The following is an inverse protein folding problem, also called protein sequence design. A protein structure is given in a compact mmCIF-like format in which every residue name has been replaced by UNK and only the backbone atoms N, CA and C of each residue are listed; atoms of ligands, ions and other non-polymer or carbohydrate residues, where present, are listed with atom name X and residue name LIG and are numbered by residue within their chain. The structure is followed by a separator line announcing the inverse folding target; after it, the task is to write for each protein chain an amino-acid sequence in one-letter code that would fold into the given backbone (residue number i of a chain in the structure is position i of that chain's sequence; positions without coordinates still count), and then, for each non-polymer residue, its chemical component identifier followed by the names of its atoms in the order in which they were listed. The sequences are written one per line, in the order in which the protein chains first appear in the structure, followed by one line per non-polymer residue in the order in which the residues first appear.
data_IF_468903529831
#
_entry.id   IF_468903529831
#
_cell.length_a   1.000
_cell.length_b   1.000
_cell.length_c   1.000
_cell.angle_alpha   90.00
_cell.angle_beta   90.00
_cell.angle_gamma   90.00
#
_symmetry.space_group_name_H-M   'P 1'
#
loop_
_entity.id
_entity.type
_entity.pdbx_description
1 polymer ?
#
# COMPACT_ATOMS: atom_id res chain seq x y z
N UNK A 1 10.69 -24.17 38.13
CA UNK A 1 12.04 -24.67 37.13
C UNK A 1 11.12 -25.05 36.00
N UNK A 2 10.83 -24.12 35.03
CA UNK A 2 10.08 -24.07 33.66
C UNK A 2 10.91 -24.61 32.70
N UNK A 3 10.73 -25.42 31.99
CA UNK A 3 11.87 -26.31 31.33
C UNK A 3 12.26 -25.50 29.78
N UNK A 4 12.93 -24.75 29.82
CA UNK A 4 13.29 -24.27 28.37
C UNK A 4 13.34 -25.44 27.11
N UNK A 5 12.17 -25.50 26.62
CA UNK A 5 11.86 -26.39 25.22
C UNK A 5 12.76 -25.27 24.40
N UNK A 6 14.33 -25.56 23.94
CA UNK A 6 14.17 -25.25 22.65
C UNK A 6 14.18 -25.97 21.86
N UNK A 7 12.74 -25.35 21.32
CA UNK A 7 11.85 -26.27 20.15
C UNK A 7 12.77 -25.76 18.86
N UNK A 8 12.95 -27.06 18.61
CA UNK A 8 13.91 -27.43 17.10
C UNK A 8 13.19 -26.80 16.01
N UNK A 9 13.56 -25.25 15.62
CA UNK A 9 12.70 -24.69 14.11
C UNK A 9 13.43 -25.50 13.14
N UNK A 10 12.88 -26.43 12.79
CA UNK A 10 12.83 -27.43 11.84
C UNK A 10 13.01 -26.08 10.56
N UNK A 11 14.29 -25.76 9.80
CA UNK A 11 14.08 -24.75 8.53
C UNK A 11 13.39 -25.59 7.54
N UNK A 12 12.55 -25.08 7.13
CA UNK A 12 11.75 -25.69 6.36
C UNK A 12 12.16 -25.10 4.50
N UNK A 13 13.12 -25.79 3.82
CA UNK A 13 13.28 -25.43 2.88
C UNK A 13 12.47 -25.23 1.77
N UNK A 14 12.13 -23.86 1.05
CA UNK A 14 11.61 -23.65 0.38
C UNK A 14 12.25 -23.28 -1.01
N UNK A 15 12.13 -24.64 -1.48
CA UNK A 15 12.62 -24.06 -3.21
C UNK A 15 11.22 -23.77 -3.92
N UNK A 16 11.67 -22.72 -4.53
CA UNK A 16 11.09 -22.61 -6.10
C UNK A 16 11.21 -21.06 -6.63
N UNK A 17 11.97 -20.63 -7.68
CA UNK A 17 11.89 -20.48 -8.70
C UNK A 17 10.99 -18.39 -8.19
N UNK A 18 11.97 -17.71 -8.50
CA UNK A 18 11.23 -16.30 -8.84
C UNK A 18 10.63 -15.71 -10.13
N UNK A 19 10.03 -14.69 -9.99
CA UNK A 19 9.00 -13.66 -10.65
C UNK A 19 9.21 -12.44 -9.65
N UNK A 20 9.65 -11.24 -10.45
CA UNK A 20 9.19 -9.90 -9.08
C UNK A 20 8.17 -9.13 -9.73
N UNK A 21 7.66 -8.40 -8.60
CA UNK A 21 6.87 -7.41 -8.46
C UNK A 21 5.76 -6.43 -8.90
N UNK A 22 5.27 -5.52 -9.11
CA UNK A 22 4.32 -4.72 -9.25
C UNK A 22 3.98 -3.65 -8.10
N UNK A 23 4.55 -1.96 -7.99
CA UNK A 23 4.01 -1.23 -7.04
C UNK A 23 3.12 -0.06 -7.74
N UNK A 24 1.76 0.22 -7.21
CA UNK A 24 1.23 1.50 -8.06
C UNK A 24 2.27 2.85 -7.90
N UNK A 25 2.15 3.69 -9.13
CA UNK A 25 3.08 4.70 -9.51
C UNK A 25 2.31 6.14 -8.68
N UNK A 26 3.64 6.74 -7.94
CA UNK A 26 2.79 7.98 -7.13
C UNK A 26 4.43 8.68 -6.74
N UNK A 27 4.46 9.75 -6.50
CA UNK A 27 6.05 10.42 -6.78
C UNK A 27 6.61 10.00 -5.33
N UNK A 28 8.17 9.90 -5.27
CA UNK A 28 8.98 10.11 -3.86
C UNK A 28 8.87 9.25 -2.82
N UNK A 29 7.80 8.07 -2.86
CA UNK A 29 7.62 7.49 -1.88
C UNK A 29 9.29 6.45 -1.31
N UNK A 30 9.70 6.91 0.13
CA UNK A 30 11.29 6.56 0.52
C UNK A 30 10.46 5.03 0.33
N UNK A 31 11.69 4.59 -0.45
CA UNK A 31 11.79 2.99 -0.60
C UNK A 31 11.76 2.33 0.99
N UNK A 32 10.42 1.73 1.16
CA UNK A 32 9.54 1.04 1.97
C UNK A 32 10.39 -0.24 1.95
N UNK A 33 11.68 -0.67 2.69
CA UNK A 33 11.69 -2.02 2.81
C UNK A 33 11.38 -2.70 4.03
N UNK A 34 10.16 -3.69 3.72
CA UNK A 34 9.57 -4.29 4.61
C UNK A 34 10.08 -5.34 5.57
N UNK A 35 11.37 -5.67 5.17
CA UNK A 35 12.27 -6.36 6.16
C UNK A 35 12.65 -5.60 7.68
N UNK A 36 13.18 -4.42 6.52
CA UNK A 36 13.57 -3.45 7.92
C UNK A 36 13.30 -3.00 8.76
N UNK A 37 12.15 -2.58 8.21
CA UNK A 37 11.09 -2.16 8.87
C UNK A 37 10.55 -2.71 9.99
N UNK A 38 10.17 -3.98 9.61
CA UNK A 38 9.61 -5.34 10.87
C UNK A 38 11.06 -4.88 11.51
N UNK A 39 12.58 -5.36 11.83
CA UNK A 39 13.86 -5.07 12.38
C UNK A 39 13.61 -3.96 13.47
N UNK A 40 12.99 -3.19 12.38
CA UNK A 40 13.14 -1.52 13.42
C UNK A 40 11.86 -1.71 14.58
N UNK A 41 11.19 -2.23 14.41
CA UNK A 41 10.16 -2.39 14.71
C UNK A 41 10.38 -2.74 16.57
N UNK A 42 11.31 -4.13 16.29
CA UNK A 42 11.68 -4.99 16.99
C UNK A 42 12.78 -4.21 18.21
N UNK A 43 13.14 -2.99 17.66
CA UNK A 43 14.08 -1.84 18.54
C UNK A 43 13.43 -1.47 19.71
N UNK A 44 14.25 -1.89 20.50
CA UNK A 44 14.31 -1.37 22.22
C UNK A 44 12.56 -2.24 23.11
N UNK A 45 12.87 -3.63 22.77
CA UNK A 45 12.25 -4.67 23.20
C UNK A 45 12.37 -5.41 24.02
N UNK A 46 14.04 -5.31 24.24
CA UNK A 46 14.98 -5.94 24.89
C UNK A 46 15.29 -7.00 24.66
N UNK A 47 15.99 -7.96 23.38
CA UNK A 47 16.35 -8.66 23.07
C UNK A 47 17.55 -9.47 23.40
N UNK A 48 17.66 -10.39 23.87
CA UNK A 48 18.65 -11.19 24.25
C UNK A 48 19.55 -11.93 23.19
N UNK A 49 20.66 -11.95 23.80
CA UNK A 49 21.41 -12.15 22.26
C UNK A 49 21.38 -13.28 20.99
N UNK A 50 20.90 -14.16 21.81
CA UNK A 50 20.78 -15.84 21.41
C UNK A 50 19.29 -15.35 20.50
N UNK A 51 18.23 -14.35 21.08
CA UNK A 51 17.25 -14.05 20.03
C UNK A 51 17.53 -13.32 19.09
N UNK A 52 18.45 -12.15 18.91
CA UNK A 52 19.30 -11.39 17.69
C UNK A 52 19.71 -12.31 16.92
N UNK A 53 20.76 -13.67 17.46
CA UNK A 53 21.28 -14.27 15.89
C UNK A 53 20.09 -15.33 15.73
N UNK A 54 19.16 -15.27 16.29
CA UNK A 54 17.71 -16.08 15.41
C UNK A 54 17.11 -15.42 14.56
N UNK A 55 17.01 -14.55 15.04
CA UNK A 55 16.01 -13.20 14.02
C UNK A 55 17.06 -12.74 13.17
N UNK A 56 18.42 -12.87 13.01
CA UNK A 56 19.35 -12.13 11.78
C UNK A 56 19.34 -13.48 11.00
N UNK A 57 19.20 -14.94 11.46
CA UNK A 57 19.34 -16.22 10.52
C UNK A 57 18.15 -16.08 9.65
N UNK A 58 16.74 -15.89 10.20
CA UNK A 58 15.54 -15.94 9.75
C UNK A 58 16.08 -14.89 8.90
N UNK A 59 16.32 -13.78 9.01
CA UNK A 59 16.19 -12.39 8.19
C UNK A 59 16.97 -12.92 7.06
N UNK A 60 18.37 -13.09 7.01
CA UNK A 60 19.42 -13.58 6.29
C UNK A 60 18.81 -15.19 5.52
N UNK A 61 18.43 -15.67 5.85
CA UNK A 61 17.62 -16.76 4.83
C UNK A 61 16.61 -16.32 4.24
N UNK A 62 15.70 -15.43 4.86
CA UNK A 62 15.01 -14.75 3.84
C UNK A 62 15.32 -14.08 2.46
N UNK A 63 16.34 -13.39 2.74
CA UNK A 63 16.88 -12.44 1.71
C UNK A 63 17.52 -13.46 0.89
N UNK A 64 18.31 -14.14 1.10
CA UNK A 64 18.65 -15.40 0.27
C UNK A 64 17.74 -16.18 -0.63
N UNK A 65 16.65 -16.63 0.23
CA UNK A 65 15.95 -17.12 -0.51
C UNK A 65 14.84 -16.36 -1.47
N UNK A 66 14.58 -15.06 -1.05
CA UNK A 66 13.81 -13.90 -1.97
C UNK A 66 14.22 -13.08 -2.11
N UNK A 67 15.59 -12.69 -3.34
CA UNK A 67 16.27 -11.41 -3.57
C UNK A 67 15.40 -10.77 -4.04
N UNK A 68 16.25 -9.34 -3.78
CA UNK A 68 15.36 -8.28 -3.63
C UNK A 68 14.61 -8.25 -5.07
N UNK A 69 13.48 -7.92 -5.75
CA UNK A 69 13.32 -7.52 -7.64
C UNK A 69 14.34 -6.14 -7.74
N UNK A 70 14.49 -6.34 -8.95
CA UNK A 70 15.45 -5.43 -9.84
C UNK A 70 14.61 -4.29 -9.48
N UNK A 71 15.12 -3.42 -9.54
CA UNK A 71 14.19 -2.14 -9.55
C UNK A 71 13.83 -1.89 -11.20
N UNK A 72 12.27 -1.79 -11.28
CA UNK A 72 12.11 -1.45 -12.52
C UNK A 72 11.40 -2.71 -13.60
N UNK A 73 11.63 -3.78 -12.68
CA UNK A 73 11.09 -5.04 -13.58
C UNK A 73 9.46 -5.13 -13.42
N UNK A 74 8.93 -3.86 -13.94
CA UNK A 74 7.03 -3.93 -13.35
C UNK A 74 6.49 -4.47 -14.92
N UNK A 75 5.71 -5.42 -15.06
CA UNK A 75 5.01 -5.91 -15.98
C UNK A 75 3.71 -5.02 -15.98
N UNK A 76 3.99 -4.32 -17.18
CA UNK A 76 3.01 -3.19 -17.84
C UNK A 76 2.16 -4.14 -18.08
N UNK A 77 0.38 -3.90 -17.71
CA UNK A 77 -0.04 -4.35 -18.65
C UNK A 77 -0.36 -4.03 -20.35
N UNK A 78 0.02 -5.65 -21.11
CA UNK A 78 0.01 -5.77 -22.36
C UNK A 78 -0.95 -4.73 -23.52
N UNK A 79 -1.78 -4.22 -22.55
CA UNK A 79 -2.91 -3.22 -23.25
C UNK A 79 -3.11 -2.25 -23.15
N UNK A 80 -3.35 -0.87 -23.63
CA UNK A 80 -3.87 0.24 -23.55
C UNK A 80 -5.25 0.40 -22.16
N UNK A 81 -4.62 0.69 -20.89
CA UNK A 81 -5.86 0.73 -20.21
C UNK A 81 -7.07 1.46 -20.55
N UNK A 82 -6.95 2.64 -20.98
CA UNK A 82 -7.57 3.50 -21.59
C UNK A 82 -8.80 2.73 -22.20
N UNK A 83 -8.26 1.90 -22.96
CA UNK A 83 -9.83 1.25 -23.78
C UNK A 83 -10.05 -0.45 -23.72
N UNK A 84 -9.29 -1.09 -22.68
CA UNK A 84 -9.43 -2.02 -22.27
C UNK A 84 -10.90 -2.43 -21.86
N UNK A 85 -11.16 -3.79 -22.30
CA UNK A 85 -12.61 -3.96 -21.64
C UNK A 85 -12.24 -4.06 -19.64
N UNK A 86 -13.92 -4.47 -19.57
CA UNK A 86 -13.62 -5.35 -17.91
C UNK A 86 -13.00 -6.68 -17.70
N UNK A 87 -12.74 -7.21 -18.56
CA UNK A 87 -12.69 -8.94 -18.32
C UNK A 87 -10.81 -8.83 -18.82
N UNK A 88 -10.51 -7.44 -19.30
CA UNK A 88 -9.14 -7.61 -19.32
C UNK A 88 -8.32 -7.14 -18.31
N UNK A 89 -9.14 -5.99 -17.68
CA UNK A 89 -8.89 -6.04 -16.28
C UNK A 89 -8.83 -6.25 -15.33
N UNK A 90 -10.19 -7.13 -15.37
CA UNK A 90 -10.01 -7.74 -14.04
C UNK A 90 -9.42 -9.29 -14.12
N UNK A 91 -9.10 -9.90 -15.26
CA UNK A 91 -8.14 -10.83 -15.29
C UNK A 91 -6.40 -9.94 -15.25
N UNK A 92 -6.16 -9.51 -15.22
CA UNK A 92 -4.68 -8.54 -15.16
C UNK A 92 -4.72 -8.44 -13.50
N UNK A 93 -5.65 -7.73 -12.79
CA UNK A 93 -5.46 -7.68 -11.33
C UNK A 93 -5.14 -8.65 -10.78
N UNK A 94 -6.45 -9.80 -11.18
CA UNK A 94 -6.34 -11.02 -10.44
C UNK A 94 -4.99 -11.88 -10.41
N UNK A 95 -4.49 -11.93 -11.83
CA UNK A 95 -2.91 -12.68 -11.62
C UNK A 95 -2.34 -11.57 -11.08
N UNK A 96 -2.26 -10.75 -11.44
CA UNK A 96 -1.27 -9.56 -10.16
C UNK A 96 -1.85 -9.87 -8.51
N UNK A 97 -3.04 -10.50 -8.45
CA UNK A 97 -3.15 -10.79 -6.92
C UNK A 97 -2.38 -12.34 -6.53
N UNK A 98 -2.75 -12.84 -7.44
CA UNK A 98 -2.16 -14.35 -7.37
C UNK A 98 -0.70 -14.45 -7.19
N UNK A 99 0.39 -13.30 -8.27
CA UNK A 99 1.38 -13.72 -8.13
C UNK A 99 2.40 -12.73 -7.37
N UNK A 100 1.43 -12.09 -6.40
CA UNK A 100 2.06 -11.23 -5.30
C UNK A 100 1.76 -12.19 -4.01
N UNK A 101 0.92 -13.18 -3.98
CA UNK A 101 0.48 -13.96 -2.92
C UNK A 101 1.34 -15.09 -2.01
N UNK A 102 2.24 -15.15 -3.29
CA UNK A 102 3.28 -15.78 -2.67
C UNK A 102 4.34 -15.23 -2.44
N UNK A 103 4.90 -14.28 -2.40
CA UNK A 103 5.86 -13.01 -1.92
C UNK A 103 4.72 -12.38 -0.36
N UNK A 104 3.67 -12.66 -0.58
CA UNK A 104 2.89 -12.04 0.68
C UNK A 104 2.71 -12.87 2.34
N UNK A 105 2.84 -14.20 1.46
CA UNK A 105 2.51 -15.51 2.28
C UNK A 105 4.22 -15.73 2.62
N UNK A 106 5.71 -15.39 2.01
CA UNK A 106 6.74 -16.03 2.57
C UNK A 106 7.14 -14.90 3.90
N UNK A 107 6.23 -13.27 3.37
CA UNK A 107 7.05 -12.22 4.26
C UNK A 107 6.09 -12.39 5.34
N UNK A 108 4.74 -13.22 5.63
CA UNK A 108 4.04 -13.41 6.61
C UNK A 108 4.98 -14.17 7.84
N UNK A 109 5.09 -15.31 6.99
CA UNK A 109 5.66 -16.55 7.54
C UNK A 109 7.09 -15.85 8.72
N UNK A 110 7.81 -15.34 7.70
CA UNK A 110 9.52 -14.54 8.42
C UNK A 110 8.54 -13.28 9.21
N UNK A 111 6.82 -13.07 9.39
CA UNK A 111 7.41 -11.86 10.68
C UNK A 111 6.17 -13.23 11.45
N UNK A 112 5.69 -14.38 11.56
CA UNK A 112 5.26 -15.42 12.10
C UNK A 112 6.79 -15.75 13.44
N UNK A 113 7.29 -16.46 12.27
CA UNK A 113 8.47 -16.43 12.81
C UNK A 113 9.43 -15.74 13.90
N UNK A 114 9.58 -14.25 13.76
CA UNK A 114 10.26 -13.94 14.29
C UNK A 114 9.70 -13.57 15.69
N UNK A 115 7.81 -13.16 15.54
CA UNK A 115 7.34 -13.26 16.49
C UNK A 115 7.29 -14.39 17.20
N UNK A 116 7.74 -15.46 17.09
CA UNK A 116 7.71 -16.84 17.79
C UNK A 116 8.56 -16.93 18.95
N UNK A 117 10.02 -15.83 18.33
CA UNK A 117 11.14 -16.00 18.52
C UNK A 117 11.10 -15.11 20.18
N UNK A 118 10.43 -14.32 20.18
CA UNK A 118 9.81 -13.31 21.61
C UNK A 118 9.04 -14.02 22.51
N UNK A 119 9.53 -13.40 23.54
CA UNK A 119 8.82 -13.73 24.92
C UNK A 119 7.32 -13.25 24.62
N UNK A 120 6.71 -14.39 25.72
CA UNK A 120 5.35 -14.08 26.12
C UNK A 120 5.13 -12.06 26.34
N UNK A 121 5.86 -11.83 27.28
CA UNK A 121 6.01 -10.22 27.79
C UNK A 121 6.57 -8.97 26.59
N UNK A 122 7.59 -9.62 25.69
CA UNK A 122 8.00 -9.16 24.78
C UNK A 122 6.95 -8.73 23.38
N UNK A 123 6.41 -10.27 23.23
CA UNK A 123 5.58 -10.01 22.62
C UNK A 123 3.90 -9.26 22.73
N UNK A 124 3.72 -8.89 23.93
CA UNK A 124 2.97 -7.90 24.66
C UNK A 124 3.03 -6.74 24.52
N UNK A 125 4.46 -6.51 24.67
CA UNK A 125 5.35 -5.17 24.37
C UNK A 125 5.14 -4.39 22.61
N UNK A 126 4.97 -5.60 21.69
CA UNK A 126 4.78 -5.31 19.97
C UNK A 126 3.38 -5.22 20.28
N UNK A 127 2.79 -5.75 20.43
CA UNK A 127 1.14 -5.57 20.72
C UNK A 127 0.48 -4.10 21.46
N UNK A 128 0.79 -3.62 21.79
CA UNK A 128 0.96 -2.27 22.70
C UNK A 128 1.58 -0.94 22.11
N UNK A 129 2.69 -1.14 21.43
CA UNK A 129 3.31 -0.34 20.24
C UNK A 129 2.86 0.13 19.13
N UNK A 130 2.34 -0.65 18.78
CA UNK A 130 1.36 -1.24 17.48
C UNK A 130 -0.12 -0.33 17.71
N UNK A 131 -0.88 -0.82 18.47
CA UNK A 131 -2.35 -0.46 18.90
C UNK A 131 -1.95 1.26 19.10
N UNK A 132 -0.76 1.51 19.70
CA UNK A 132 -0.44 3.08 19.56
C UNK A 132 -0.40 3.71 18.70
N UNK A 133 0.06 3.07 17.87
CA UNK A 133 0.61 3.53 16.49
C UNK A 133 -0.87 3.30 15.26
N UNK A 134 -1.92 2.97 15.63
CA UNK A 134 -2.71 2.55 15.33
C UNK A 134 -3.83 3.73 15.37
N UNK A 135 -3.70 3.61 16.59
CA UNK A 135 -4.31 5.00 17.26
C UNK A 135 -3.83 6.29 17.04
N UNK A 136 -2.65 6.61 17.00
CA UNK A 136 -2.03 7.21 16.23
C UNK A 136 -2.54 7.76 14.83
N UNK A 137 -2.61 6.50 13.76
CA UNK A 137 -3.29 6.82 12.86
C UNK A 137 -4.23 7.20 12.35
N UNK A 138 -5.46 6.88 13.33
CA UNK A 138 -6.72 7.29 13.34
C UNK A 138 -6.84 8.72 14.10
N UNK A 139 -6.33 9.23 14.94
CA UNK A 139 -6.51 10.26 15.58
C UNK A 139 -5.70 11.69 14.22
N UNK A 140 -4.74 11.59 13.63
CA UNK A 140 -4.40 12.00 12.69
C UNK A 140 -5.29 12.43 11.48
N UNK A 141 -6.12 10.81 10.74
CA UNK A 141 -7.20 10.78 10.23
C UNK A 141 -8.38 11.61 10.44
N UNK A 142 -8.65 11.76 11.70
CA UNK A 142 -10.19 12.58 12.81
C UNK A 142 -9.83 13.97 13.08
N UNK A 143 -7.81 14.46 12.71
CA UNK A 143 -7.82 15.51 13.04
C UNK A 143 -7.89 16.25 11.72
N UNK A 144 -7.81 15.49 10.64
CA UNK A 144 -7.81 15.95 9.41
C UNK A 144 -9.23 16.07 8.32
N UNK A 145 -10.02 15.10 9.07
CA UNK A 145 -11.54 15.56 8.86
C UNK A 145 -11.86 16.61 9.40
N UNK A 146 -11.73 16.85 10.61
CA UNK A 146 -12.28 17.91 11.37
C UNK A 146 -11.89 19.05 10.67
N UNK A 147 -10.47 19.56 10.83
CA UNK A 147 -9.75 20.36 9.75
C UNK A 147 -10.56 20.61 8.38
N UNK A 148 -10.47 19.60 7.72
CA UNK A 148 -11.45 19.96 6.30
C UNK A 148 -13.10 20.50 6.93
N UNK A 149 -13.64 19.97 7.29
CA UNK A 149 -15.32 20.65 8.08
C UNK A 149 -15.19 22.05 8.77
N UNK A 150 -13.76 22.58 9.66
CA UNK A 150 -13.93 23.38 10.11
C UNK A 150 -13.52 24.41 8.27
N UNK A 151 -12.78 23.70 7.47
CA UNK A 151 -12.21 25.00 6.66
C UNK A 151 -13.06 25.37 5.49
N UNK A 152 -14.55 23.71 5.33
CA UNK A 152 -15.67 23.99 4.91
C UNK A 152 -16.80 25.19 5.20
N UNK A 153 -16.69 24.99 6.39
CA UNK A 153 -17.56 25.73 7.28
C UNK A 153 -17.13 27.38 7.36
N UNK A 154 -15.89 27.58 7.12
CA UNK A 154 -15.15 28.74 6.77
C UNK A 154 -15.09 29.74 5.75
N UNK A 155 -15.02 28.55 4.48
CA UNK A 155 -15.16 28.97 3.32
C UNK A 155 -17.02 28.91 2.74
N UNK A 156 -17.94 28.55 3.78
CA UNK A 156 -19.68 28.72 4.21
C UNK A 156 -20.03 30.16 4.49
N UNK A 157 -18.86 30.81 5.51
CA UNK A 157 -18.96 31.78 6.34
C UNK A 157 -18.98 33.26 5.58
N UNK A 158 -17.43 33.29 4.84
CA UNK A 158 -16.82 34.23 4.04
C UNK A 158 -17.06 34.61 2.81
N UNK A 159 -18.09 33.92 2.10
CA UNK A 159 -18.00 34.26 0.95
C UNK A 159 -17.15 34.11 -0.52
N UNK A 160 -16.96 33.69 -1.03
CA UNK A 160 -15.90 32.84 -1.95
C UNK A 160 -15.39 34.03 -3.04
N UNK A 161 -15.24 34.95 -2.19
CA UNK A 161 -14.35 36.39 -2.61
C UNK A 161 -13.32 36.70 -1.74
N UNK A 162 -12.49 36.53 -0.76
CA UNK A 162 -10.97 37.22 -0.72
C UNK A 162 -9.99 35.88 -0.85
N UNK A 163 -8.95 35.82 -1.53
CA UNK A 163 -8.20 35.83 -2.15
C UNK A 163 -7.07 35.66 -0.47
N UNK A 164 -6.86 34.23 0.04
CA UNK A 164 -6.23 34.23 1.44
C UNK A 164 -4.80 34.43 0.99
N UNK A 165 -4.09 35.58 1.76
CA UNK A 165 -2.44 36.09 1.75
C UNK A 165 -2.14 34.51 2.29
N UNK A 166 -0.70 34.34 1.52
CA UNK A 166 -0.47 33.19 2.19
C UNK A 166 0.83 33.60 2.92
N UNK A 167 0.42 33.31 4.12
CA UNK A 167 1.89 33.69 5.20
C UNK A 167 1.66 32.21 5.84
N UNK A 168 3.08 32.36 5.85
CA UNK A 168 4.33 31.32 6.54
C UNK A 168 3.87 29.94 6.57
N UNK A 169 3.56 29.03 5.43
CA UNK A 169 4.19 27.59 6.17
C UNK A 169 5.68 27.46 5.16
N UNK A 170 6.57 27.72 5.94
CA UNK A 170 7.82 26.78 5.67
C UNK A 170 7.57 25.59 5.82
N UNK A 171 6.81 24.57 4.85
CA UNK A 171 6.46 23.18 5.12
C UNK A 171 6.50 22.77 3.59
N UNK A 172 7.33 21.97 2.95
CA UNK A 172 7.58 21.53 1.99
C UNK A 172 6.21 21.54 1.46
N UNK A 173 5.90 22.37 0.28
CA UNK A 173 4.48 22.30 -0.57
C UNK A 173 4.64 21.02 -1.51
N UNK A 174 4.79 20.05 -0.35
CA UNK A 174 3.95 18.52 -1.14
C UNK A 174 3.07 18.75 -2.23
N UNK A 175 3.42 19.62 -3.71
CA UNK A 175 2.62 19.06 -4.14
C UNK A 175 1.45 18.14 -4.17
N UNK A 176 0.48 17.92 -4.48
CA UNK A 176 -0.44 16.92 -4.32
C UNK A 176 -0.29 16.13 -5.65
N UNK A 177 1.13 14.90 -5.72
CA UNK A 177 1.01 13.96 -6.83
C UNK A 177 0.16 13.37 -7.04
N UNK A 178 -0.16 13.00 -7.34
CA UNK A 178 -2.04 12.64 -6.81
C UNK A 178 -3.46 13.40 -7.81
N UNK A 179 -3.11 14.33 -8.19
CA UNK A 179 -4.07 14.70 -9.33
C UNK A 179 -3.79 13.99 -10.89
N UNK A 180 -4.50 13.33 -11.56
CA UNK A 180 -4.36 12.15 -12.37
C UNK A 180 -3.52 13.05 -13.85
N UNK A 181 -3.71 14.28 -14.05
CA UNK A 181 -4.07 15.42 -14.73
C UNK A 181 -3.04 16.65 -14.00
N UNK A 182 -2.46 16.50 -13.30
CA UNK A 182 -1.32 17.10 -13.06
C UNK A 182 -0.74 18.01 -14.38
N UNK A 183 -0.41 19.15 -14.28
CA UNK A 183 0.40 19.58 -15.89
C UNK A 183 -0.66 20.19 -17.29
N UNK A 184 -1.89 19.79 -17.20
CA UNK A 184 -2.64 19.39 -18.61
C UNK A 184 -3.66 20.91 -17.65
N UNK A 185 -3.92 21.78 -18.80
CA UNK A 185 -4.75 22.89 -18.56
C UNK A 185 -6.21 21.69 -19.02
N UNK A 186 -7.13 22.05 -17.71
CA UNK A 186 -8.07 21.37 -18.34
C UNK A 186 -9.13 22.65 -18.36
N UNK A 187 -10.27 22.97 -19.43
CA UNK A 187 -11.61 23.51 -19.40
C UNK A 187 -12.00 23.45 -17.74
N UNK A 188 -13.03 24.76 -17.87
CA UNK A 188 -14.28 24.97 -16.75
C UNK A 188 -14.81 23.52 -16.57
N UNK A 189 -15.59 23.62 -17.95
CA UNK A 189 -16.45 22.28 -18.21
C UNK A 189 -15.80 20.84 -17.54
N UNK A 190 -14.76 20.59 -18.05
CA UNK A 190 -13.86 19.38 -17.83
C UNK A 190 -13.34 19.66 -16.16
N UNK A 191 -13.38 20.70 -15.93
CA UNK A 191 -13.40 20.35 -13.89
C UNK A 191 -14.58 20.27 -13.28
N UNK A 192 -15.96 20.59 -13.90
CA UNK A 192 -16.36 20.79 -13.07
C UNK A 192 -17.05 19.04 -13.02
N UNK A 193 -17.29 18.46 -14.74
CA UNK A 193 -17.81 16.92 -15.24
C UNK A 193 -16.39 16.16 -14.15
N UNK A 194 -14.63 16.77 -13.85
CA UNK A 194 -14.28 15.65 -12.83
C UNK A 194 -14.68 15.69 -11.39
N UNK A 195 -15.01 16.81 -10.99
CA UNK A 195 -15.64 16.98 -9.68
C UNK A 195 -16.72 15.99 -9.23
N UNK A 196 -17.79 16.16 -10.43
CA UNK A 196 -19.10 15.28 -9.91
C UNK A 196 -18.58 13.88 -10.21
N UNK A 197 -17.91 13.16 -11.30
CA UNK A 197 -17.70 12.03 -11.43
C UNK A 197 -16.31 11.80 -9.93
N UNK A 198 -15.75 12.50 -9.35
CA UNK A 198 -15.49 12.46 -7.74
C UNK A 198 -16.16 11.90 -7.08
N UNK A 199 -17.01 13.12 -6.58
CA UNK A 199 -18.26 12.88 -5.85
C UNK A 199 -18.87 11.26 -6.06
N UNK A 200 -19.38 11.38 -6.97
CA UNK A 200 -20.21 9.65 -7.50
C UNK A 200 -19.65 8.85 -6.82
N UNK A 201 -18.21 8.73 -7.15
CA UNK A 201 -16.99 7.67 -6.59
C UNK A 201 -16.69 7.39 -5.04
N UNK A 202 -17.13 8.56 -4.36
CA UNK A 202 -16.69 8.73 -3.14
C UNK A 202 -16.67 7.51 -2.16
N UNK A 203 -18.11 7.48 -2.02
CA UNK A 203 -18.89 6.26 -1.01
C UNK A 203 -17.82 5.08 -1.53
N UNK A 204 -17.98 4.73 -2.74
CA UNK A 204 -17.01 3.25 -3.58
C UNK A 204 -16.00 3.66 -2.74
N UNK A 205 -15.02 4.75 -3.28
CA UNK A 205 -13.75 4.59 -2.60
C UNK A 205 -13.84 4.77 -1.12
N UNK A 206 -14.38 4.88 -0.27
CA UNK A 206 -14.47 4.40 1.32
C UNK A 206 -14.75 2.99 1.54
N UNK A 207 -15.89 2.88 0.69
CA UNK A 207 -16.64 1.07 0.72
C UNK A 207 -14.17 0.60 0.98
N UNK A 208 -14.00 0.60 -0.40
CA UNK A 208 -13.04 -0.28 -1.04
C UNK A 208 -11.34 -0.23 -0.07
N UNK A 209 -11.59 1.44 0.20
CA UNK A 209 -10.32 1.53 1.37
C UNK A 209 -10.73 0.67 2.74
N UNK A 210 -11.94 0.66 3.26
CA UNK A 210 -12.35 -0.33 4.38
C UNK A 210 -12.03 -1.62 4.04
N UNK A 211 -12.94 -2.58 3.04
CA UNK A 211 -12.38 -3.55 2.72
C UNK A 211 -10.67 -4.05 2.76
N UNK A 212 -10.25 -2.99 2.51
CA UNK A 212 -8.16 -3.27 2.18
C UNK A 212 -8.35 -3.02 3.62
N UNK A 213 -8.52 -2.67 4.79
CA UNK A 213 -8.02 -2.39 5.54
C UNK A 213 -8.40 -3.81 6.73
N UNK A 214 -9.52 -4.29 6.37
CA UNK A 214 -10.22 -5.43 7.04
C UNK A 214 -9.37 -6.49 6.65
N UNK A 215 -9.31 -6.66 5.49
CA UNK A 215 -7.70 -7.62 4.57
C UNK A 215 -6.82 -7.83 5.48
N UNK A 216 -6.14 -6.23 5.93
CA UNK A 216 -4.42 -6.03 6.18
C UNK A 216 -4.59 -6.38 7.86
N UNK A 217 -5.61 -6.06 8.18
CA UNK A 217 -6.41 -6.41 9.78
C UNK A 217 -6.26 -7.80 10.25
N UNK A 218 -6.97 -8.20 9.24
CA UNK A 218 -7.09 -9.83 9.86
C UNK A 218 -6.06 -10.48 9.27
N UNK A 219 -4.88 -10.55 8.24
CA UNK A 219 -3.79 -10.84 7.98
C UNK A 219 -2.83 -10.55 9.14
N UNK A 220 -2.78 -9.65 9.93
CA UNK A 220 -2.20 -9.09 11.15
C UNK A 220 -2.47 -9.76 12.06
N UNK A 221 -3.71 -10.12 12.46
CA UNK A 221 -4.21 -11.20 13.88
C UNK A 221 -3.84 -12.36 13.03
N UNK A 222 -4.15 -13.11 11.64
CA UNK A 222 -3.37 -14.52 11.50
C UNK A 222 -1.98 -14.31 12.01
N UNK A 223 -1.44 -13.95 11.39
CA UNK A 223 0.33 -13.64 11.57
C UNK A 223 0.92 -14.18 12.99
N UNK A 224 -0.26 -13.60 13.85
CA UNK A 224 0.14 -13.62 15.25
C UNK A 224 -0.85 -14.34 16.33
N UNK A 225 -1.80 -15.36 15.11
CA UNK A 225 -2.26 -16.84 15.61
C UNK A 225 -1.58 -17.49 15.69
N UNK A 226 -1.67 -18.63 17.08
CA UNK A 226 -0.92 -19.81 17.00
C UNK A 226 -1.71 -21.03 15.81
N UNK A 227 -2.58 -20.34 15.10
CA UNK A 227 -3.26 -21.13 14.13
C UNK A 227 -2.67 -20.49 12.59
N UNK A 228 -1.61 -20.23 12.77
CA UNK A 228 -0.78 -19.45 11.24
C UNK A 228 -0.39 -20.40 10.59
N UNK A 229 -0.80 -20.61 9.64
CA UNK A 229 -0.31 -22.07 8.34
C UNK A 229 -0.50 -21.27 7.47
N UNK A 230 0.28 -21.86 6.30
CA UNK A 230 -0.22 -22.03 4.78
C UNK A 230 -1.64 -22.02 4.88
N UNK A 231 -2.32 -22.56 4.88
CA UNK A 231 -4.13 -23.45 4.73
C UNK A 231 -4.90 -22.32 5.16
N UNK A 232 -4.47 -21.53 6.69
CA UNK A 232 -5.38 -20.63 7.22
C UNK A 232 -5.07 -19.35 6.60
N UNK A 233 -3.73 -19.37 5.54
CA UNK A 233 -3.25 -18.10 5.28
C UNK A 233 -4.41 -18.22 3.96
N UNK A 234 -4.11 -19.06 2.94
CA UNK A 234 -5.24 -19.20 1.66
C UNK A 234 -6.58 -19.30 1.79
N UNK A 235 -7.25 -19.68 2.91
CA UNK A 235 -8.53 -19.50 3.00
C UNK A 235 -8.91 -17.76 3.82
N UNK A 236 -8.22 -17.01 4.34
CA UNK A 236 -7.85 -15.58 4.18
C UNK A 236 -8.02 -14.81 3.22
N UNK A 237 -7.19 -15.22 2.38
CA UNK A 237 -7.08 -14.58 0.91
C UNK A 237 -8.32 -14.67 -0.26
N UNK A 238 -8.90 -16.34 -0.28
CA UNK A 238 -10.17 -16.52 -0.44
C UNK A 238 -11.20 -15.99 -0.40
N UNK A 239 -11.39 -15.67 1.00
CA UNK A 239 -12.50 -14.84 1.77
C UNK A 239 -12.17 -13.50 1.01
N UNK A 240 -11.01 -12.78 0.55
CA UNK A 240 -11.10 -11.30 0.40
C UNK A 240 -10.85 -11.35 -0.93
N UNK A 241 -10.44 -12.28 -2.01
CA UNK A 241 -10.00 -12.10 -3.09
C UNK A 241 -10.93 -10.78 -4.26
N UNK A 242 -12.43 -11.69 -4.41
CA UNK A 242 -13.57 -11.26 -5.06
C UNK A 242 -13.41 -9.81 -4.63
N UNK A 243 -13.63 -9.31 -3.30
CA UNK A 243 -13.56 -8.16 -2.79
C UNK A 243 -12.58 -7.22 -3.29
N UNK A 244 -11.51 -7.59 -3.18
CA UNK A 244 -10.04 -6.92 -3.29
C UNK A 244 -9.79 -6.60 -5.04
N UNK A 245 -10.77 -7.74 -5.79
CA UNK A 245 -10.48 -7.56 -7.25
C UNK A 245 -11.63 -6.52 -8.22
N UNK A 246 -12.25 -7.06 -7.49
CA UNK A 246 -14.07 -6.11 -7.66
C UNK A 246 -13.45 -4.31 -6.75
N UNK A 247 -12.51 -4.30 -6.36
CA UNK A 247 -12.24 -2.87 -5.63
C UNK A 247 -11.40 -2.21 -6.35
N UNK A 248 -10.43 -3.22 -6.98
CA UNK A 248 -9.63 -2.78 -7.92
C UNK A 248 -10.05 -2.65 -9.69
N UNK A 249 -10.84 -3.14 -10.00
CA UNK A 249 -11.92 -3.08 -11.51
C UNK A 249 -12.33 -1.79 -10.99
N UNK A 250 -13.65 -1.58 -10.03
CA UNK A 250 -13.96 -0.22 -9.68
C UNK A 250 -13.10 1.05 -9.75
N UNK A 251 -11.96 1.21 -9.16
CA UNK A 251 -10.73 2.06 -9.27
C UNK A 251 -10.68 2.10 -10.97
N UNK A 252 -10.19 1.00 -11.82
CA UNK A 252 -9.96 1.10 -13.00
C UNK A 252 -10.88 1.90 -13.77
N UNK A 253 -11.92 1.40 -13.54
CA UNK A 253 -13.19 2.26 -14.56
C UNK A 253 -13.58 3.59 -13.92
N UNK A 254 -13.52 4.11 -13.01
CA UNK A 254 -13.65 5.52 -12.41
C UNK A 254 -11.79 6.40 -13.02
N UNK A 255 -10.64 5.57 -13.24
CA UNK A 255 -9.63 6.07 -14.11
C UNK A 255 -10.52 6.39 -15.69
N UNK A 256 -11.04 4.98 -16.07
CA UNK A 256 -10.77 5.26 -17.59
C UNK A 256 -11.90 6.47 -17.87
N UNK A 257 -13.00 6.76 -16.69
CA UNK A 257 -14.16 7.62 -16.43
C UNK A 257 -13.50 9.22 -17.06
N UNK A 258 -12.40 8.96 -15.98
CA UNK A 258 -11.96 9.91 -15.85
C UNK A 258 -10.57 10.93 -17.02
N UNK A 259 -10.22 9.77 -17.46
CA UNK A 259 -9.48 9.51 -19.01
C UNK A 259 -10.27 10.20 -20.21
N UNK A 260 -12.02 10.07 -20.38
CA UNK A 260 -12.26 9.86 -21.24
C UNK A 260 -13.09 10.93 -21.29
N UNK A 261 -12.84 11.93 -20.22
CA UNK A 261 -12.75 13.22 -19.87
C UNK A 261 -12.38 14.34 -20.78
N UNK A 262 -11.14 13.74 -21.02
CA UNK A 262 -9.61 14.48 -21.94
C UNK A 262 -9.87 15.13 -23.09
N UNK A 263 -9.26 15.59 -23.62
CA UNK A 263 -9.29 15.81 -24.98
C UNK A 263 -7.75 14.81 -25.99
N UNK A 264 -7.95 14.33 -27.67
CA UNK A 264 -7.03 13.53 -27.57
C UNK A 264 -6.02 14.41 -27.41
N UNK A 265 -5.43 15.49 -27.92
CA UNK A 265 -5.02 16.52 -27.36
C UNK A 265 -3.59 15.97 -26.02
N UNK A 266 -4.70 16.34 -25.16
CA UNK A 266 -4.25 16.30 -23.61
C UNK A 266 -4.02 14.88 -23.19
N UNK A 267 -4.25 13.67 -23.78
CA UNK A 267 -3.90 12.67 -23.55
C UNK A 267 -2.71 12.44 -24.10
N UNK A 268 -2.39 12.86 -25.05
CA UNK A 268 -1.19 12.70 -25.94
C UNK A 268 0.33 13.96 -24.89
N UNK A 269 -0.20 15.12 -24.54
CA UNK A 269 0.10 15.29 -23.66
C UNK A 269 0.36 14.93 -22.62
N UNK A 270 0.01 14.50 -21.87
CA UNK A 270 0.24 13.69 -20.48
C UNK A 270 1.12 12.20 -20.50
N UNK A 271 0.85 11.24 -22.02
CA UNK A 271 1.82 10.50 -21.97
C UNK A 271 3.37 10.88 -22.29
N UNK A 272 2.99 12.03 -23.47
CA UNK A 272 4.74 12.56 -23.12
C UNK A 272 5.22 13.15 -21.83
N UNK A 273 4.26 13.71 -20.78
CA UNK A 273 4.96 14.15 -19.41
C UNK A 273 5.08 12.95 -18.65
N UNK A 274 4.18 11.91 -18.67
CA UNK A 274 4.81 10.67 -17.96
C UNK A 274 6.24 10.02 -18.56
N UNK A 275 6.57 9.91 -19.91
CA UNK A 275 7.48 9.80 -20.44
C UNK A 275 8.41 10.34 -20.05
N UNK A 276 8.67 11.50 -20.15
CA UNK A 276 9.62 12.34 -19.36
C UNK A 276 9.91 11.99 -18.13
N UNK A 277 8.76 12.03 -17.47
CA UNK A 277 8.97 12.09 -15.86
C UNK A 277 9.77 10.47 -15.76
N UNK A 278 9.51 9.73 -16.40
CA UNK A 278 10.19 8.02 -16.24
C UNK A 278 11.64 7.95 -16.53
N UNK A 279 12.32 8.68 -18.43
CA UNK A 279 13.45 9.32 -18.15
C UNK A 279 14.19 10.15 -17.02
N UNK A 280 13.66 11.15 -17.18
CA UNK A 280 14.48 11.54 -15.75
C UNK A 280 14.22 11.16 -14.68
N UNK A 281 13.67 10.13 -14.30
CA UNK A 281 13.65 8.76 -13.07
C UNK A 281 14.80 8.28 -13.63
N UNK A 282 15.00 7.53 -14.67
CA UNK A 282 15.82 6.76 -15.25
C UNK A 282 17.18 7.30 -14.82
N UNK A 283 17.32 8.44 -15.57
CA UNK A 283 19.08 9.09 -15.61
C UNK A 283 19.38 9.32 -14.40
N UNK A 284 18.60 9.61 -12.97
CA UNK A 284 18.83 9.25 -11.68
C UNK A 284 18.65 7.92 -11.32
N UNK A 285 18.93 7.12 -11.71
CA UNK A 285 18.81 5.34 -11.24
C UNK A 285 20.16 5.46 -10.82
#
# INVERSE_FOLDING_TARGET
MKKVLIASVTVAAISLSGLTLAQPAGPGMRHHEPVKEMVKHLRGIGLSDLQREEIKTLVSAFKEAKPRPVRGSVDKPDFDFETASETQISTFIQTQFEARETQHFALAQLRHDIFNVLTEEQQAKVLAREAKREAKKENRRNASEEKKAQFAKRLDREGKDKKFSHHNRKGHEHKRDGLPFEGIELSDTQRESLSALRESFKDTAEANRQIMRSFKDAQRELIRSSSFSQASWEALVTKYKDDIISAGVEKAKHRQAMFALLTDEQKTELKTHREDERKIRDIFR
#
